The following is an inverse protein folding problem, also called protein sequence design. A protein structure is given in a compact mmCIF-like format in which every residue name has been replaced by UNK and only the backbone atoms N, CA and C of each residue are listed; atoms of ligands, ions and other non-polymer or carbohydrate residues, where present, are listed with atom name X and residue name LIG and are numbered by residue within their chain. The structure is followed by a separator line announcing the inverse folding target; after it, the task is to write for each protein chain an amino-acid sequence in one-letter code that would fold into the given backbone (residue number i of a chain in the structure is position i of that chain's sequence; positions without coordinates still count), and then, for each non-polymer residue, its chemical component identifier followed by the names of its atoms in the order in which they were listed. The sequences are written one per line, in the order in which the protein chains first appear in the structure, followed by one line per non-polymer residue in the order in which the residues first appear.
data_IF_580381276115
#
_entry.id   IF_580381276115
#
_cell.length_a   1.000
_cell.length_b   1.000
_cell.length_c   1.000
_cell.angle_alpha   90.00
_cell.angle_beta   90.00
_cell.angle_gamma   90.00
#
_symmetry.space_group_name_H-M   'P 1'
#
loop_
_entity.id
_entity.type
_entity.pdbx_description
1 polymer ?
#
# COMPACT_ATOMS: atom_id res chain seq x y z
N UNK A 1 26.16 0.02 5.25
CA UNK A 1 24.74 -0.39 5.99
C UNK A 1 24.01 0.46 5.89
N UNK A 2 22.40 0.28 6.45
CA UNK A 2 21.62 0.89 6.77
C UNK A 2 22.05 1.33 8.15
N UNK A 3 21.89 2.25 8.94
CA UNK A 3 21.03 2.67 10.62
C UNK A 3 19.55 3.14 10.91
N UNK A 4 19.33 1.72 11.64
CA UNK A 4 18.20 1.84 12.12
C UNK A 4 17.39 2.57 13.28
N UNK A 5 15.92 2.78 12.80
CA UNK A 5 15.49 2.86 14.08
C UNK A 5 14.08 2.63 14.01
N UNK A 6 13.96 2.15 15.42
CA UNK A 6 12.34 0.92 15.28
C UNK A 6 11.67 1.82 16.27
N UNK A 7 10.59 2.25 15.85
CA UNK A 7 9.50 2.71 17.03
C UNK A 7 8.01 2.03 17.05
N UNK A 8 7.87 1.85 18.25
CA UNK A 8 6.71 0.53 18.62
C UNK A 8 5.99 1.21 20.42
N UNK A 9 5.02 1.42 20.70
CA UNK A 9 5.15 1.32 22.22
C UNK A 9 4.90 0.14 23.07
N UNK A 10 4.81 -1.24 22.17
CA UNK A 10 4.98 -2.43 22.79
C UNK A 10 6.04 -2.68 23.40
N UNK A 11 6.79 -2.84 24.63
CA UNK A 11 8.15 -2.98 24.57
C UNK A 11 8.61 -4.55 23.99
N UNK A 12 7.72 -5.67 24.05
CA UNK A 12 8.25 -6.87 23.36
C UNK A 12 8.41 -6.70 22.14
N UNK A 13 7.11 -6.36 21.36
CA UNK A 13 7.27 -5.96 20.09
C UNK A 13 8.60 -5.18 19.53
N UNK A 14 9.11 -4.24 19.99
CA UNK A 14 10.33 -3.18 19.67
C UNK A 14 11.63 -4.03 19.65
N UNK A 15 11.65 -4.77 21.29
CA UNK A 15 12.74 -5.48 21.35
C UNK A 15 13.14 -6.37 20.10
N UNK A 16 11.78 -7.39 19.98
CA UNK A 16 11.74 -8.21 19.01
C UNK A 16 12.52 -7.97 17.34
N UNK A 17 11.51 -6.40 17.28
CA UNK A 17 12.09 -5.93 15.94
C UNK A 17 13.22 -5.48 16.04
N UNK A 18 13.81 -5.14 17.03
CA UNK A 18 15.59 -4.27 17.05
C UNK A 18 16.29 -5.62 16.94
N UNK A 19 15.81 -6.66 17.44
CA UNK A 19 17.04 -8.12 17.81
C UNK A 19 16.88 -8.38 15.94
N UNK A 20 15.64 -8.74 15.17
CA UNK A 20 15.48 -9.22 13.59
C UNK A 20 15.92 -8.09 12.97
N UNK A 21 15.88 -6.66 13.26
CA UNK A 21 16.89 -5.77 12.29
C UNK A 21 18.43 -6.41 12.40
N UNK A 22 18.86 -5.94 13.87
CA UNK A 22 20.57 -6.28 14.03
C UNK A 22 20.81 -7.66 13.40
N UNK A 23 20.09 -8.05 13.17
CA UNK A 23 20.38 -10.01 12.92
C UNK A 23 20.15 -9.97 11.24
N UNK A 24 20.21 -8.27 10.31
CA UNK A 24 20.23 -8.28 9.29
C UNK A 24 21.56 -7.96 8.30
N UNK A 25 22.40 -8.20 7.91
CA UNK A 25 23.76 -8.05 7.60
C UNK A 25 23.79 -6.82 6.65
N UNK A 26 22.94 -6.18 6.74
CA UNK A 26 22.55 -4.90 6.09
C UNK A 26 22.24 -4.03 6.59
N UNK A 27 22.06 -4.24 7.95
CA UNK A 27 21.26 -3.20 8.56
C UNK A 27 23.19 -3.10 9.43
N UNK A 28 23.57 -1.52 9.81
CA UNK A 28 24.97 -1.71 10.48
C UNK A 28 24.36 -1.55 11.76
N UNK A 29 23.38 -0.53 12.32
CA UNK A 29 22.94 -0.34 13.81
C UNK A 29 21.23 -0.45 13.82
N UNK A 30 20.68 -1.15 14.49
CA UNK A 30 19.41 -0.74 15.06
C UNK A 30 19.17 -0.40 16.02
N UNK A 31 18.75 0.65 16.76
CA UNK A 31 17.79 1.33 17.55
C UNK A 31 16.23 1.50 18.00
N UNK A 32 16.14 1.30 19.18
CA UNK A 32 14.19 1.26 19.47
C UNK A 32 13.91 2.85 20.34
N UNK A 33 12.72 3.31 19.80
CA UNK A 33 12.15 4.22 20.59
C UNK A 33 11.16 3.85 21.46
N UNK A 34 10.44 3.98 22.13
CA UNK A 34 9.23 3.27 22.73
C UNK A 34 7.86 4.30 22.63
N UNK A 35 8.28 5.57 21.81
CA UNK A 35 7.05 6.54 21.38
C UNK A 35 7.55 7.62 20.13
N UNK A 36 6.07 8.40 19.69
CA UNK A 36 6.63 9.08 18.87
C UNK A 36 7.73 10.11 18.96
N UNK A 37 7.54 10.59 20.84
CA UNK A 37 7.91 11.39 21.37
C UNK A 37 9.93 11.34 21.05
N UNK A 38 10.33 10.06 21.75
CA UNK A 38 11.31 9.55 21.92
C UNK A 38 12.34 9.35 20.25
N UNK A 39 11.14 9.19 19.55
CA UNK A 39 11.49 8.75 17.84
C UNK A 39 11.80 9.96 17.24
N UNK A 40 11.40 10.97 17.28
CA UNK A 40 11.07 12.54 17.14
C UNK A 40 12.78 13.17 17.53
N UNK A 41 13.17 13.43 19.11
CA UNK A 41 14.19 13.46 19.34
C UNK A 41 15.76 13.05 18.80
N UNK A 42 15.30 11.40 18.76
CA UNK A 42 16.79 11.20 18.00
C UNK A 42 16.46 11.21 16.49
N UNK A 43 15.84 11.49 15.83
CA UNK A 43 15.49 11.81 14.65
C UNK A 43 15.91 13.34 14.43
N UNK A 44 15.53 14.26 14.90
CA UNK A 44 16.04 15.59 14.93
C UNK A 44 17.91 15.80 15.68
N UNK A 45 18.28 14.79 16.56
CA UNK A 45 19.80 14.96 16.99
C UNK A 45 20.54 14.21 15.81
N UNK A 46 19.50 12.89 15.16
CA UNK A 46 20.43 12.46 13.53
C UNK A 46 20.57 13.82 12.33
N UNK A 47 19.65 14.16 12.41
CA UNK A 47 19.53 15.47 11.47
C UNK A 47 20.34 16.71 12.05
N UNK A 48 20.44 16.71 12.94
CA UNK A 48 21.55 17.76 13.72
C UNK A 48 23.05 17.39 13.01
N UNK A 49 23.29 15.96 13.34
CA UNK A 49 24.48 15.32 12.73
C UNK A 49 24.60 15.71 11.57
N UNK A 50 24.04 15.99 10.37
CA UNK A 50 24.34 15.36 9.36
C UNK A 50 23.96 13.68 9.10
N UNK A 51 24.06 13.80 7.68
CA UNK A 51 23.73 12.67 7.06
C UNK A 51 24.68 11.28 7.12
N UNK A 52 25.61 11.97 6.94
CA UNK A 52 27.37 10.79 7.43
C UNK A 52 27.62 11.48 8.84
N UNK A 53 26.63 11.78 9.32
CA UNK A 53 27.25 11.94 11.47
C UNK A 53 26.96 10.73 11.62
N UNK A 54 27.64 10.53 13.18
CA UNK A 54 27.49 9.22 13.90
C UNK A 54 26.09 8.58 14.55
N UNK A 55 25.16 9.67 14.49
CA UNK A 55 23.85 9.60 15.06
C UNK A 55 23.08 9.35 13.58
N UNK A 56 23.62 9.16 12.25
CA UNK A 56 22.22 9.14 11.38
C UNK A 56 21.76 8.20 11.18
N UNK A 57 20.24 8.66 10.59
CA UNK A 57 19.17 7.62 10.42
C UNK A 57 18.86 7.01 9.41
N UNK A 58 19.03 6.36 8.44
CA UNK A 58 18.69 6.11 6.92
C UNK A 58 17.40 5.46 7.09
N UNK A 59 17.12 4.49 7.97
CA UNK A 59 15.35 4.02 7.66
C UNK A 59 15.21 4.19 9.07
N UNK A 60 13.26 4.36 9.07
CA UNK A 60 12.64 4.30 10.65
C UNK A 60 11.83 2.89 10.36
N UNK A 61 11.25 2.18 10.98
CA UNK A 61 10.77 1.10 10.96
C UNK A 61 9.70 1.60 11.76
N UNK A 62 8.22 2.02 11.66
CA UNK A 62 7.59 2.84 12.45
C UNK A 62 5.89 1.96 12.48
N UNK A 63 5.37 1.15 14.06
CA UNK A 63 3.82 0.96 14.04
C UNK A 63 3.43 2.48 14.17
N UNK A 64 2.08 2.14 13.46
CA UNK A 64 0.85 2.91 13.16
C UNK A 64 0.49 3.55 14.68
N UNK A 65 -0.01 2.30 14.79
CA UNK A 65 -0.85 2.98 16.21
C UNK A 65 -0.19 3.00 17.38
N UNK A 66 -0.12 4.14 18.25
CA UNK A 66 1.09 4.33 18.78
C UNK A 66 -0.01 5.37 20.05
N UNK A 67 0.05 5.68 21.09
CA UNK A 67 -0.68 6.46 22.00
C UNK A 67 -0.12 8.23 21.84
N UNK A 68 -1.07 8.99 21.43
CA UNK A 68 -0.69 10.21 21.81
C UNK A 68 -0.22 10.67 19.75
N UNK A 69 0.56 10.34 19.76
CA UNK A 69 0.98 10.68 18.26
C UNK A 69 1.37 9.34 17.21
N UNK A 70 0.22 8.89 16.48
CA UNK A 70 0.52 7.87 15.81
C UNK A 70 1.22 8.05 14.23
N UNK A 71 1.65 6.96 14.11
CA UNK A 71 2.62 6.30 13.06
C UNK A 71 2.56 7.29 11.89
N UNK A 72 0.86 7.12 11.29
CA UNK A 72 0.97 8.17 10.09
C UNK A 72 1.49 9.13 10.06
N UNK A 73 0.90 10.01 11.56
CA UNK A 73 1.30 11.66 11.84
C UNK A 73 2.68 11.53 11.98
N UNK A 74 3.41 10.68 12.37
CA UNK A 74 4.91 10.96 12.76
C UNK A 74 5.44 11.03 11.28
N UNK A 75 5.09 9.95 10.36
CA UNK A 75 5.96 9.89 9.25
C UNK A 75 5.95 11.41 8.43
N UNK A 76 4.26 12.21 8.41
CA UNK A 76 3.86 12.96 7.85
C UNK A 76 4.88 14.43 8.27
N UNK A 77 5.13 14.02 9.44
CA UNK A 77 6.49 15.12 9.85
C UNK A 77 7.62 15.07 9.30
N UNK A 78 8.16 13.28 9.08
CA UNK A 78 8.96 13.57 8.49
C UNK A 78 9.41 13.81 7.06
N UNK A 79 8.29 14.34 6.42
CA UNK A 79 8.58 14.35 5.03
C UNK A 79 8.28 15.72 5.10
N UNK A 80 8.85 16.61 5.80
CA UNK A 80 9.23 17.74 6.03
C UNK A 80 10.67 18.27 6.05
N UNK A 81 10.89 17.26 5.74
CA UNK A 81 12.63 17.35 6.43
C UNK A 81 13.45 17.78 4.69
N UNK A 82 14.63 18.07 4.49
CA UNK A 82 15.30 18.64 3.29
C UNK A 82 15.87 16.86 2.71
N UNK A 83 16.09 16.24 3.48
CA UNK A 83 16.53 14.71 3.19
C UNK A 83 15.77 14.01 4.41
N UNK A 84 14.71 13.44 4.24
CA UNK A 84 13.93 12.31 4.94
C UNK A 84 14.12 10.94 5.17
N UNK A 85 14.34 10.12 6.73
CA UNK A 85 14.80 9.00 6.53
C UNK A 85 13.56 7.97 5.58
N UNK A 86 13.94 6.74 4.98
CA UNK A 86 13.15 6.28 4.60
C UNK A 86 12.02 5.92 6.18
N UNK A 87 11.05 5.20 4.83
CA UNK A 87 9.72 4.93 6.35
C UNK A 87 9.47 3.37 5.75
N UNK A 88 9.73 2.72 6.88
CA UNK A 88 8.98 1.31 6.60
C UNK A 88 7.85 0.95 7.38
N UNK A 89 6.57 1.19 7.49
CA UNK A 89 5.34 0.84 8.33
C UNK A 89 5.71 -0.54 9.14
N UNK A 90 5.53 -0.64 10.19
CA UNK A 90 5.06 -2.12 11.19
C UNK A 90 3.74 -2.20 11.85
N UNK A 91 3.27 -2.46 11.11
CA UNK A 91 1.56 -2.71 12.07
C UNK A 91 1.02 -3.78 12.21
N UNK A 92 -0.30 -4.19 12.94
CA UNK A 92 -1.10 -5.35 12.95
C UNK A 92 -2.55 -5.17 12.22
N UNK A 93 -2.23 -4.13 11.27
CA UNK A 93 -3.35 -3.82 10.38
C UNK A 93 -3.44 -3.33 9.39
N UNK A 94 -3.70 -4.18 8.67
CA UNK A 94 -3.86 -3.97 6.48
C UNK A 94 -4.32 -2.88 6.43
N UNK A 95 -5.64 -2.11 6.47
CA UNK A 95 -6.27 -1.14 6.07
C UNK A 95 -5.26 0.19 6.29
N UNK A 96 -4.47 0.09 6.30
CA UNK A 96 -3.93 1.67 7.47
C UNK A 96 -2.55 1.88 5.84
N UNK A 97 -2.62 0.13 4.95
CA UNK A 97 -1.36 0.32 4.06
C UNK A 97 -1.74 1.41 2.77
N UNK A 98 -3.11 1.78 2.69
CA UNK A 98 -3.51 2.90 1.98
C UNK A 98 -2.81 4.09 2.30
N UNK A 99 -2.69 4.37 3.76
CA UNK A 99 -2.00 6.14 4.31
C UNK A 99 -1.17 6.17 3.87
N UNK A 100 -0.29 4.48 4.35
CA UNK A 100 1.38 4.47 4.87
C UNK A 100 1.46 5.22 2.99
N UNK A 101 1.30 4.44 1.95
CA UNK A 101 1.70 5.27 0.63
C UNK A 101 1.48 6.81 0.16
N UNK A 102 0.56 7.59 0.51
CA UNK A 102 0.50 9.32 0.71
C UNK A 102 2.04 9.45 0.99
N UNK A 103 2.17 8.84 2.02
CA UNK A 103 4.00 9.24 2.54
C UNK A 103 5.07 9.07 2.25
N UNK A 104 5.18 8.33 1.08
CA UNK A 104 6.29 7.66 0.32
C UNK A 104 6.65 6.77 1.08
N UNK A 105 6.58 5.92 2.02
CA UNK A 105 6.78 5.03 2.73
C UNK A 105 7.61 3.94 1.78
N UNK A 106 8.52 3.28 2.04
CA UNK A 106 9.44 1.81 1.26
C UNK A 106 8.57 1.17 1.14
N UNK A 107 7.71 0.59 2.70
CA UNK A 107 7.73 -0.95 2.45
C UNK A 107 6.43 -0.88 4.13
N UNK A 108 5.73 -1.71 4.10
CA UNK A 108 4.87 -2.23 4.85
C UNK A 108 4.90 -3.31 5.11
N UNK A 109 5.49 -4.14 6.61
CA UNK A 109 5.15 -5.11 7.08
C UNK A 109 4.14 -5.39 8.26
N UNK A 110 3.36 -6.73 7.83
CA UNK A 110 2.21 -6.50 9.17
C UNK A 110 3.01 -7.82 10.03
N UNK A 111 2.34 -7.34 11.87
CA UNK A 111 2.86 -8.20 12.82
C UNK A 111 1.95 -8.77 12.64
N UNK A 112 2.40 -10.21 12.81
CA UNK A 112 3.91 -10.76 14.22
C UNK A 112 4.68 -10.62 12.75
N UNK A 113 5.80 -9.74 13.02
CA UNK A 113 7.06 -9.59 12.33
C UNK A 113 7.71 -10.57 11.75
N UNK A 114 7.95 -11.24 10.31
CA UNK A 114 8.42 -12.89 10.06
C UNK A 114 9.57 -12.34 9.69
N UNK A 115 10.79 -12.87 10.33
CA UNK A 115 12.41 -12.71 9.86
C UNK A 115 12.52 -12.27 8.25
N UNK A 116 11.49 -12.98 7.03
CA UNK A 116 11.71 -13.16 5.94
C UNK A 116 11.47 -11.97 5.16
N UNK A 117 10.34 -11.74 5.69
CA UNK A 117 9.27 -10.30 5.40
C UNK A 117 10.60 -8.63 5.89
N UNK A 118 10.72 -9.18 6.97
CA UNK A 118 11.45 -8.00 6.81
C UNK A 118 12.94 -7.77 6.77
N UNK A 119 13.42 -8.90 6.52
CA UNK A 119 14.65 -8.54 5.61
C UNK A 119 14.21 -8.42 3.93
N UNK A 120 12.95 -8.51 3.59
CA UNK A 120 12.57 -7.97 2.07
C UNK A 120 12.09 -6.23 2.09
N UNK A 121 11.80 -5.85 3.21
CA UNK A 121 11.71 -4.26 3.64
C UNK A 121 13.16 -3.78 3.86
N UNK A 122 13.72 -4.57 4.37
CA UNK A 122 15.52 -3.72 4.43
C UNK A 122 15.93 -4.06 3.09
N UNK A 123 16.07 -4.72 2.10
CA UNK A 123 16.33 -5.02 0.87
C UNK A 123 16.05 -3.54 0.20
N UNK A 124 14.61 -3.46 0.04
CA UNK A 124 13.86 -2.29 -0.62
C UNK A 124 14.58 -1.01 -0.48
N UNK A 125 14.59 -0.91 1.25
CA UNK A 125 14.90 0.25 1.90
C UNK A 125 16.50 0.54 1.68
N UNK A 126 17.45 -0.41 1.32
CA UNK A 126 18.90 -0.09 0.92
C UNK A 126 18.91 -0.28 -0.69
N UNK A 127 17.77 -0.75 -2.00
CA UNK A 127 18.37 -0.03 -3.09
C UNK A 127 17.77 1.26 -3.13
N UNK A 128 16.30 1.43 -2.41
CA UNK A 128 16.05 2.93 -2.61
C UNK A 128 17.20 3.57 -2.26
N UNK A 129 18.06 3.54 -1.05
CA UNK A 129 18.87 4.66 -0.49
C UNK A 129 19.90 4.90 -1.34
N UNK A 130 20.43 3.93 -2.68
CA UNK A 130 21.59 3.66 -3.47
C UNK A 130 21.14 4.31 -4.93
N UNK A 131 19.63 4.52 -5.22
CA UNK A 131 19.30 4.88 -6.14
C UNK A 131 18.47 6.67 -5.75
N UNK A 132 19.63 7.33 -5.73
CA UNK A 132 19.05 8.92 -6.21
C UNK A 132 18.03 8.91 -7.29
N UNK A 133 17.03 9.26 -7.11
CA UNK A 133 16.08 9.24 -8.27
C UNK A 133 15.74 7.77 -9.06
N UNK A 134 14.31 7.95 -8.47
CA UNK A 134 13.87 6.96 -9.06
C UNK A 134 11.94 6.90 -8.29
N UNK A 135 11.34 6.07 -8.81
CA UNK A 135 9.73 6.30 -7.89
C UNK A 135 9.26 5.19 -7.44
N UNK A 136 9.06 5.51 -5.91
CA UNK A 136 7.72 4.63 -5.05
C UNK A 136 7.68 3.18 -4.90
N UNK A 137 7.29 2.42 -3.99
CA UNK A 137 7.54 1.80 -4.08
C UNK A 137 7.10 0.01 -4.74
N UNK A 138 7.76 -0.67 -5.42
CA UNK A 138 7.45 -1.94 -6.42
C UNK A 138 6.77 -3.02 -5.58
N UNK A 139 5.52 -3.63 -5.25
CA UNK A 139 4.97 -5.07 -5.06
C UNK A 139 5.36 -5.35 -6.48
N UNK A 140 6.21 -6.51 -6.50
CA UNK A 140 6.17 -7.46 -7.54
C UNK A 140 5.41 -8.06 -7.98
N UNK A 141 4.65 -8.19 -9.17
CA UNK A 141 3.53 -8.93 -9.25
C UNK A 141 4.39 -10.03 -10.74
N UNK A 142 4.54 -10.90 -10.39
CA UNK A 142 4.54 -12.18 -10.80
C UNK A 142 3.45 -12.89 -12.00
N UNK A 143 3.61 -12.86 -13.26
CA UNK A 143 2.46 -13.76 -14.02
C UNK A 143 3.41 -14.62 -15.12
N UNK A 144 2.33 -16.10 -14.96
CA UNK A 144 1.20 -16.02 -15.52
C UNK A 144 0.16 -16.55 -15.44
N UNK A 145 -0.86 -16.34 -14.88
CA UNK A 145 -2.32 -16.98 -15.02
C UNK A 145 -3.60 -15.54 -15.20
N UNK A 146 -4.08 -15.71 -16.42
CA UNK A 146 -5.36 -15.09 -16.96
C UNK A 146 -6.52 -15.38 -15.75
N UNK A 147 -6.21 -16.11 -14.79
CA UNK A 147 -7.85 -16.20 -14.36
C UNK A 147 -7.27 -15.45 -12.67
N UNK A 148 -6.33 -15.54 -12.37
CA UNK A 148 -6.02 -15.14 -10.85
C UNK A 148 -5.32 -13.72 -10.47
N UNK A 149 -5.48 -12.95 -10.05
CA UNK A 149 -4.31 -11.55 -9.70
C UNK A 149 -3.57 -12.38 -8.76
N UNK A 150 -2.23 -12.05 -8.27
CA UNK A 150 -1.24 -12.63 -7.62
C UNK A 150 -1.00 -11.18 -6.47
N UNK A 151 -1.52 -11.06 -5.48
CA UNK A 151 -1.42 -10.22 -4.54
C UNK A 151 -0.60 -10.48 -3.45
N UNK A 152 0.49 -9.56 -3.29
CA UNK A 152 1.35 -10.02 -2.21
C UNK A 152 1.15 -9.02 -0.73
N UNK A 153 0.18 -9.75 0.23
CA UNK A 153 0.42 -8.50 1.37
C UNK A 153 0.39 -9.41 2.79
N UNK A 154 1.38 -8.68 3.61
CA UNK A 154 1.76 -9.14 4.50
C UNK A 154 3.00 -10.47 4.85
N UNK A 155 4.03 -10.76 2.65
CA UNK A 155 4.36 -11.61 2.69
C UNK A 155 3.58 -13.34 2.47
N UNK A 156 2.23 -12.92 2.57
CA UNK A 156 1.37 -13.99 2.33
C UNK A 156 0.83 -13.92 0.18
N UNK A 157 1.30 -14.63 -0.09
CA UNK A 157 0.68 -14.64 -1.63
C UNK A 157 -0.74 -15.41 -2.04
N UNK A 158 -1.39 -14.30 -1.97
CA UNK A 158 -2.62 -14.32 -2.32
C UNK A 158 -3.09 -14.36 -4.22
N UNK A 159 -3.42 -15.27 -4.48
CA UNK A 159 -3.72 -15.69 -5.88
C UNK A 159 -5.56 -15.73 -5.72
N UNK A 160 -5.99 -14.37 -6.08
CA UNK A 160 -7.45 -13.31 -6.19
C UNK A 160 -7.96 -14.32 -7.61
N UNK A 161 -8.88 -15.01 -7.48
CA UNK A 161 -9.55 -15.36 -8.40
C UNK A 161 -10.17 -13.99 -9.18
N UNK A 162 -10.15 -14.07 -10.64
CA UNK A 162 -10.62 -12.43 -11.39
C UNK A 162 -12.20 -12.95 -11.34
N UNK A 163 -12.95 -13.84 -10.95
CA UNK A 163 -14.02 -13.89 -11.04
C UNK A 163 -14.81 -13.73 -9.33
N UNK A 164 -14.08 -14.05 -8.33
CA UNK A 164 -14.38 -12.76 -7.20
C UNK A 164 -14.47 -11.56 -7.18
N UNK A 165 -13.79 -10.84 -8.32
CA UNK A 165 -13.63 -9.44 -8.49
C UNK A 165 -15.08 -8.81 -8.38
N UNK A 166 -15.24 -8.02 -8.31
CA UNK A 166 -17.20 -6.97 -8.60
C UNK A 166 -16.78 -5.79 -9.41
N UNK A 167 -15.61 -5.33 -8.46
CA UNK A 167 -15.13 -4.21 -8.78
C UNK A 167 -13.51 -3.75 -9.01
N UNK A 168 -13.20 -2.85 -9.26
CA UNK A 168 -12.06 -2.03 -9.24
C UNK A 168 -11.93 -0.20 -9.06
N UNK A 169 -11.48 -0.14 -8.13
CA UNK A 169 -11.62 1.81 -7.92
C UNK A 169 -9.51 2.16 -8.09
N UNK A 170 -9.17 2.90 -8.98
CA UNK A 170 -8.18 3.47 -8.94
C UNK A 170 -7.60 4.59 -7.77
N UNK A 171 -6.50 4.29 -6.58
CA UNK A 171 -6.32 5.01 -6.19
C UNK A 171 -5.03 5.26 -6.00
N UNK A 172 -4.92 6.90 -6.92
CA UNK A 172 -3.23 7.00 -7.29
C UNK A 172 -2.56 5.90 -8.37
N UNK A 173 -1.48 5.31 -8.12
CA UNK A 173 -0.52 4.65 -9.05
C UNK A 173 -1.23 3.22 -8.91
N UNK A 174 -2.05 3.09 -7.82
CA UNK A 174 -2.40 1.38 -7.86
C UNK A 174 -3.96 1.40 -8.08
N UNK A 175 -4.95 0.21 -7.74
CA UNK A 175 -5.93 -0.26 -8.36
C UNK A 175 -6.57 -1.19 -7.02
N UNK A 176 -7.40 -0.96 -6.34
CA UNK A 176 -7.81 -1.65 -4.98
C UNK A 176 -9.29 -2.36 -5.96
N UNK A 177 -8.68 -3.63 -5.70
CA UNK A 177 -9.72 -4.86 -6.57
C UNK A 177 -10.66 -5.03 -5.43
N UNK A 178 -12.41 -4.95 -5.51
CA UNK A 178 -12.99 -5.68 -4.44
C UNK A 178 -13.58 -6.58 -4.52
N UNK A 179 -13.78 -7.82 -3.82
CA UNK A 179 -14.54 -9.12 -3.87
C UNK A 179 -15.64 -9.06 -2.34
N UNK A 180 -16.15 -9.81 -2.43
CA UNK A 180 -17.31 -10.58 -1.59
C UNK A 180 -16.44 -10.05 -0.08
N UNK A 181 -15.28 -10.74 -0.02
CA UNK A 181 -14.54 -11.55 0.94
C UNK A 181 -13.52 -10.07 1.83
N UNK A 182 -13.59 -8.85 0.98
CA UNK A 182 -12.99 -7.77 1.22
C UNK A 182 -12.11 -7.17 -0.23
N UNK A 183 -11.15 -5.87 0.33
CA UNK A 183 -10.85 -5.87 -0.99
C UNK A 183 -8.94 -5.73 -1.21
N UNK A 184 -8.08 -5.91 -1.90
CA UNK A 184 -6.66 -5.83 -1.97
C UNK A 184 -5.81 -5.05 -3.47
N UNK A 185 -5.13 -4.47 -2.51
CA UNK A 185 -4.85 -3.61 -3.57
C UNK A 185 -3.29 -3.63 -4.27
N UNK A 186 -3.03 -3.07 -5.23
CA UNK A 186 -2.42 -3.92 -6.35
C UNK A 186 -1.88 -2.90 -7.67
N UNK A 187 -0.46 -2.56 -7.64
CA UNK A 187 0.21 -1.67 -8.09
C UNK A 187 0.24 -1.94 -10.08
N UNK A 188 -1.07 -2.11 -10.61
CA UNK A 188 -1.55 -1.97 -11.72
C UNK A 188 -2.82 -0.98 -12.38
N UNK A 189 -2.27 -0.41 -13.73
CA UNK A 189 -2.85 0.80 -14.14
C UNK A 189 -4.55 0.18 -14.23
N UNK A 190 -5.25 1.05 -13.85
CA UNK A 190 -6.53 0.40 -14.47
C UNK A 190 -6.87 0.53 -15.65
N UNK A 191 -6.05 1.25 -16.94
CA UNK A 191 -5.78 0.60 -18.19
C UNK A 191 -5.51 -0.61 -18.48
N UNK A 192 -4.52 -1.44 -17.62
CA UNK A 192 -4.07 -2.31 -18.18
C UNK A 192 -4.85 -3.65 -17.48
N UNK A 193 -5.69 -3.48 -15.99
CA UNK A 193 -6.86 -4.41 -16.06
C UNK A 193 -7.48 -4.38 -16.73
N UNK A 194 -8.28 -3.37 -17.64
CA UNK A 194 -9.26 -3.20 -18.08
C UNK A 194 -8.97 -4.18 -19.65
N UNK A 195 -7.81 -3.70 -19.95
CA UNK A 195 -7.21 -4.60 -21.05
C UNK A 195 -7.44 -5.98 -21.28
N UNK A 196 -7.28 -6.18 -19.98
CA UNK A 196 -7.07 -7.72 -19.77
C UNK A 196 -8.08 -8.60 -19.16
N UNK A 197 -9.10 -7.61 -18.60
CA UNK A 197 -10.22 -8.33 -18.16
C UNK A 197 -11.45 -7.89 -18.91
N UNK A 198 -11.31 -7.34 -20.31
CA UNK A 198 -12.28 -7.18 -21.30
C UNK A 198 -12.88 -8.54 -21.56
N UNK A 199 -12.43 -9.29 -21.66
CA UNK A 199 -12.66 -11.12 -22.43
C UNK A 199 -13.94 -11.42 -21.50
N UNK A 200 -13.66 -11.06 -19.68
CA UNK A 200 -14.19 -11.28 -19.18
C UNK A 200 -14.78 -10.74 -18.03
N UNK A 201 -15.61 -9.35 -18.87
CA UNK A 201 -16.82 -8.72 -19.23
C UNK A 201 -16.90 -7.59 -18.50
N UNK A 202 -15.54 -7.19 -17.60
CA UNK A 202 -15.36 -5.46 -17.42
C UNK A 202 -15.06 -4.40 -18.13
N UNK A 203 -15.64 -3.82 -17.27
CA UNK A 203 -15.89 -2.25 -18.24
C UNK A 203 -15.65 -1.30 -17.35
N UNK A 204 -15.11 -0.27 -18.09
CA UNK A 204 -14.80 0.92 -17.76
C UNK A 204 -15.68 1.73 -17.35
N UNK A 205 -16.69 2.20 -16.35
CA UNK A 205 -17.79 2.91 -15.89
C UNK A 205 -17.29 4.71 -15.57
N UNK A 206 -16.01 4.71 -15.52
CA UNK A 206 -15.21 5.95 -15.02
C UNK A 206 -14.06 6.36 -14.84
N UNK A 207 -13.51 7.73 -14.79
CA UNK A 207 -12.13 7.64 -15.08
C UNK A 207 -11.38 6.69 -13.75
N UNK A 208 -12.32 6.33 -12.60
CA UNK A 208 -11.65 5.77 -11.84
C UNK A 208 -12.56 4.21 -11.34
N UNK A 209 -13.24 4.14 -11.96
CA UNK A 209 -14.06 2.91 -11.95
C UNK A 209 -14.12 1.80 -13.14
N UNK A 210 -13.93 0.23 -12.54
CA UNK A 210 -13.75 -0.23 -13.45
C UNK A 210 -14.70 -1.74 -13.18
N UNK A 211 -15.75 -2.36 -13.47
CA UNK A 211 -16.97 -3.04 -12.91
C UNK A 211 -16.91 -4.06 -13.74
N UNK A 212 -17.17 -5.01 -13.24
CA UNK A 212 -17.67 -6.66 -13.39
C UNK A 212 -18.95 -6.67 -14.07
N UNK A 213 -19.52 -6.61 -14.95
CA UNK A 213 -20.58 -5.89 -15.38
C UNK A 213 -21.70 -7.31 -15.03
N UNK A 214 -21.58 -8.54 -14.27
CA UNK A 214 -22.27 -10.02 -13.64
C UNK A 214 -22.38 -9.67 -12.24
N UNK A 215 -21.38 -8.37 -11.31
CA UNK A 215 -22.18 -7.80 -10.30
C UNK A 215 -22.91 -6.50 -10.05
N UNK A 216 -23.37 -6.02 -11.81
CA UNK A 216 -24.25 -5.02 -11.70
C UNK A 216 -25.77 -5.64 -11.73
N UNK A 217 -26.06 -5.06 -9.89
CA UNK A 217 -27.35 -5.27 -9.63
C UNK A 217 -28.67 -4.09 -10.17
N UNK A 218 -27.78 -3.30 -10.34
CA UNK A 218 -29.11 -1.76 -10.86
C UNK A 218 -28.54 -1.12 -11.56
N UNK A 219 -28.86 -0.22 -12.69
CA UNK A 219 -28.56 1.03 -13.18
C UNK A 219 -29.82 2.04 -13.51
N UNK A 220 -29.20 2.77 -12.13
CA UNK A 220 -30.22 4.41 -11.85
C UNK A 220 -29.75 5.63 -13.06
N UNK A 221 -30.97 6.01 -13.55
CA UNK A 221 -31.08 7.54 -13.80
C UNK A 221 -31.84 8.36 -13.17
N UNK A 222 -30.78 9.37 -12.79
CA UNK A 222 -31.37 10.23 -11.81
C UNK A 222 -30.84 12.03 -12.20
N UNK A 223 -32.01 12.60 -12.77
CA UNK A 223 -31.67 13.84 -13.76
C UNK A 223 -30.31 14.09 -14.49
N UNK A 224 -30.12 13.29 -15.43
CA UNK A 224 -29.31 13.25 -16.46
C UNK A 224 -27.65 12.93 -15.66
N UNK A 225 -27.62 12.10 -14.84
CA UNK A 225 -26.78 11.12 -13.93
C UNK A 225 -26.67 9.52 -14.14
N UNK A 226 -25.75 8.95 -14.37
CA UNK A 226 -25.89 7.76 -14.61
C UNK A 226 -25.20 6.71 -13.21
N UNK A 227 -25.53 5.98 -12.42
CA UNK A 227 -24.87 5.10 -11.19
C UNK A 227 -25.45 3.55 -11.55
N UNK A 228 -24.47 2.79 -11.16
CA UNK A 228 -24.89 1.32 -11.34
C UNK A 228 -24.26 1.05 -9.77
N UNK A 229 -25.51 -0.49 -9.33
CA UNK A 229 -25.14 -0.69 -7.97
C UNK A 229 -24.85 -2.05 -7.95
N UNK A 230 -23.77 -2.24 -7.43
CA UNK A 230 -22.75 -3.45 -7.80
C UNK A 230 -22.72 -3.67 -6.03
N UNK A 231 -23.43 -4.94 -5.67
CA UNK A 231 -23.90 -5.46 -4.11
C UNK A 231 -24.43 -4.21 -3.72
N UNK A 232 -23.97 -3.63 -2.46
CA UNK A 232 -24.81 -2.46 -1.97
C UNK A 232 -24.41 -1.53 -2.00
N UNK A 233 -22.73 -1.04 -2.91
CA UNK A 233 -22.27 0.21 -3.25
C UNK A 233 -22.79 0.64 -4.74
N UNK A 234 -22.70 2.40 -4.57
CA UNK A 234 -23.64 2.80 -5.70
C UNK A 234 -22.11 3.53 -6.90
N UNK A 235 -21.93 3.19 -7.26
CA UNK A 235 -21.27 3.94 -8.66
C UNK A 235 -20.83 4.92 -9.72
N UNK A 236 -20.61 5.65 -9.22
CA UNK A 236 -20.91 6.98 -10.42
C UNK A 236 -20.68 6.43 -11.81
N UNK A 237 -21.24 6.29 -13.08
CA UNK A 237 -21.09 6.42 -14.51
C UNK A 237 -20.84 7.86 -15.10
N UNK A 238 -19.29 7.61 -16.17
CA UNK A 238 -18.88 8.90 -16.78
C UNK A 238 -19.71 8.75 -17.94
N UNK A 239 -20.31 10.39 -18.30
CA UNK A 239 -21.13 10.57 -19.58
C UNK A 239 -20.23 9.87 -20.46
N UNK A 240 -19.00 10.01 -20.61
CA UNK A 240 -18.57 9.06 -21.59
C UNK A 240 -18.28 7.85 -21.78
N UNK A 241 -19.06 6.58 -20.91
CA UNK A 241 -18.89 5.43 -20.82
C UNK A 241 -20.60 5.04 -20.39
N UNK A 242 -21.47 5.65 -20.36
CA UNK A 242 -22.71 5.80 -19.91
C UNK A 242 -23.38 4.76 -21.34
N UNK A 243 -23.07 5.37 -22.54
CA UNK A 243 -23.43 4.79 -23.44
C UNK A 243 -23.03 3.52 -23.86
N UNK A 244 -21.85 3.39 -23.79
CA UNK A 244 -20.92 1.76 -24.02
C UNK A 244 -21.73 1.09 -23.25
N UNK A 245 -21.89 1.29 -21.67
CA UNK A 245 -22.42 0.64 -20.41
C UNK A 245 -23.85 -0.16 -20.89
N UNK A 246 -24.89 1.01 -21.04
CA UNK A 246 -26.17 0.59 -21.51
C UNK A 246 -26.16 -0.44 -22.69
N UNK A 247 -25.23 -0.19 -23.88
CA UNK A 247 -25.28 -0.56 -25.28
C UNK A 247 -24.89 -2.56 -24.35
N UNK A 248 -23.83 -2.96 -23.36
CA UNK A 248 -23.53 -3.90 -23.11
C UNK A 248 -24.39 -4.51 -22.50
N UNK A 249 -25.59 -3.90 -20.95
CA UNK A 249 -26.02 -4.25 -20.25
C UNK A 249 -27.70 -4.89 -21.25
N UNK A 250 -27.92 -4.16 -21.64
CA UNK A 250 -28.92 -4.60 -22.57
C UNK A 250 -29.07 -5.72 -23.82
N UNK A 251 -27.60 -6.06 -23.95
CA UNK A 251 -26.80 -7.11 -24.90
C UNK A 251 -27.22 -8.29 -24.01
N UNK A 252 -27.09 -8.37 -22.86
CA UNK A 252 -27.18 -9.51 -21.98
C UNK A 252 -28.24 -10.87 -22.10
N UNK A 253 -28.18 -11.97 -22.52
CA UNK A 253 -28.87 -12.72 -22.63
C UNK A 253 -29.62 -13.00 -21.45
#
# INVERSE_FOLDING_TARGET
MLRALAVDDERPTLEELVYLLNADPRIGTAEGAGDATEALRRINRALESGPDGPDAIDVVFLDIQMPGLDGLDLARLLTGFARPPLVVFVTAHEDFAVQAFDLKAVDYVLKPVRRERLAEAVRRAVERRGTASSPAPRIPVHEPDPDHITVELGGVTRFVPVDDITHVEAQGDYARLHTDRGSHLVRIPLSTLEERWRARGFVRIHRRHLVALRHIGELRLDAGSVSVLVGTEELQVSRRHARELRDLLMRRP
#
